data_IF_941854495442
#
_entry.id   IF_941854495442
#
_cell.length_a   1.000
_cell.length_b   1.000
_cell.length_c   1.000
_cell.angle_alpha   90.00
_cell.angle_beta   90.00
_cell.angle_gamma   90.00
#
_symmetry.space_group_name_H-M   'P 1'
#
loop_
_entity.id
_entity.type
_entity.pdbx_description
1 polymer ?
#
# COMPACT_ATOMS: atom_id res chain seq x y z
N UNK A 1 6.32 -14.79 -6.41
CA UNK A 1 5.39 -13.29 -5.55
C UNK A 1 5.75 -13.81 -4.03
N UNK A 2 6.29 -13.19 -3.18
CA UNK A 2 6.21 -13.57 -1.91
C UNK A 2 5.23 -12.54 -0.88
N UNK A 3 4.26 -12.36 0.24
CA UNK A 3 3.78 -12.04 0.71
C UNK A 3 4.04 -11.98 2.08
N UNK A 4 3.85 -10.56 2.89
CA UNK A 4 4.45 -10.49 4.26
C UNK A 4 3.15 -9.65 5.33
N UNK A 5 3.45 -9.65 6.31
CA UNK A 5 2.38 -9.17 6.98
C UNK A 5 3.02 -8.38 8.12
N UNK A 6 4.07 -8.70 8.11
CA UNK A 6 4.97 -8.03 9.34
C UNK A 6 5.74 -6.87 8.58
N UNK A 7 6.35 -5.67 9.16
CA UNK A 7 7.71 -4.71 8.72
C UNK A 7 8.84 -5.12 8.69
N UNK A 8 8.96 -5.93 9.95
CA UNK A 8 10.13 -6.88 10.17
C UNK A 8 10.38 -7.36 9.06
N UNK A 9 9.45 -8.58 8.13
CA UNK A 9 9.33 -9.59 7.54
C UNK A 9 9.97 -8.88 5.95
N UNK A 10 9.24 -8.06 5.40
CA UNK A 10 9.47 -7.30 4.88
C UNK A 10 10.75 -6.43 4.77
N UNK A 11 11.80 -6.02 5.79
CA UNK A 11 12.95 -5.38 6.17
C UNK A 11 13.72 -6.23 5.47
N UNK A 12 13.42 -7.40 6.37
CA UNK A 12 14.69 -8.48 5.70
C UNK A 12 14.61 -9.41 4.40
N UNK A 13 13.52 -9.26 3.61
CA UNK A 13 13.58 -9.59 2.47
C UNK A 13 13.98 -8.93 1.37
N UNK A 14 13.60 -7.41 2.28
CA UNK A 14 14.17 -5.85 0.53
C UNK A 14 16.18 -6.14 1.52
N UNK A 15 16.23 -6.17 2.69
CA UNK A 15 18.03 -6.04 2.62
C UNK A 15 18.88 -6.36 1.73
N UNK A 16 18.51 -7.68 1.24
CA UNK A 16 19.36 -8.47 0.19
C UNK A 16 19.69 -7.22 -0.74
N UNK A 17 18.20 -6.69 -1.52
CA UNK A 17 18.36 -5.86 -2.61
C UNK A 17 18.92 -4.41 -2.04
N UNK A 18 18.66 -4.34 -1.16
CA UNK A 18 19.86 -2.70 -0.79
C UNK A 18 20.96 -3.12 -0.88
N UNK A 19 21.50 -3.86 -0.05
CA UNK A 19 22.92 -4.13 -0.52
C UNK A 19 23.14 -4.70 -1.73
N UNK A 20 23.23 -4.60 -2.86
CA UNK A 20 23.07 -5.08 -4.09
C UNK A 20 22.86 -3.54 -4.88
N UNK A 21 22.12 -2.77 -4.43
CA UNK A 21 22.16 -1.17 -4.44
C UNK A 21 20.61 -1.65 -5.78
N UNK A 22 19.79 -2.82 -5.85
CA UNK A 22 18.81 -2.82 -6.68
C UNK A 22 17.58 -1.45 -6.59
N UNK A 23 17.32 -1.24 -7.99
CA UNK A 23 16.02 -0.66 -7.51
C UNK A 23 14.88 -0.93 -7.33
N UNK A 24 14.24 -0.18 -5.68
CA UNK A 24 13.16 -0.64 -5.53
C UNK A 24 12.08 -0.10 -5.03
N UNK A 25 10.69 -0.33 -6.00
CA UNK A 25 9.54 0.44 -6.59
C UNK A 25 8.57 0.39 -5.39
N UNK A 26 7.97 1.06 -4.66
CA UNK A 26 6.38 0.81 -4.32
C UNK A 26 5.75 1.40 -4.74
N UNK A 27 4.53 0.34 -4.87
CA UNK A 27 2.55 0.89 -5.05
C UNK A 27 2.20 0.97 -4.40
N UNK A 28 1.73 1.48 -3.43
CA UNK A 28 0.59 1.90 -1.73
C UNK A 28 -0.40 1.79 -3.04
N UNK A 29 -1.35 0.19 -2.22
CA UNK A 29 -3.09 0.29 -2.50
C UNK A 29 -3.46 0.30 -1.51
N UNK A 30 -4.76 0.63 -1.75
CA UNK A 30 -5.91 0.05 -0.74
C UNK A 30 -6.97 -1.13 -0.39
N UNK A 31 -6.37 -2.20 -1.93
CA UNK A 31 -6.63 -3.48 -2.24
C UNK A 31 -8.15 -3.18 -3.42
N UNK A 32 -8.75 -4.04 -3.48
CA UNK A 32 -9.95 -3.97 -4.42
C UNK A 32 -9.03 -3.56 -6.03
N UNK A 33 -8.09 -3.92 -6.58
CA UNK A 33 -7.32 -3.98 -7.40
C UNK A 33 -8.10 -4.34 -8.47
N UNK A 34 -7.94 -2.93 -9.96
CA UNK A 34 -8.62 -2.96 -10.72
C UNK A 34 -7.35 -2.45 -11.86
N UNK A 35 -7.73 -2.58 -13.28
CA UNK A 35 -6.77 -2.34 -14.48
C UNK A 35 -6.22 -1.12 -14.24
N UNK A 36 -6.61 -0.07 -13.72
CA UNK A 36 -5.84 0.83 -13.28
C UNK A 36 -4.73 1.05 -12.19
N UNK A 37 -5.02 0.46 -11.29
CA UNK A 37 -4.18 -0.55 -10.39
C UNK A 37 -2.57 -1.51 -10.90
N UNK A 38 -3.44 -2.09 -11.79
CA UNK A 38 -2.57 -2.76 -12.76
C UNK A 38 -1.74 -2.04 -13.92
N UNK A 39 -2.34 -1.50 -14.17
CA UNK A 39 -0.95 -0.52 -15.08
C UNK A 39 -0.11 0.35 -14.58
N UNK A 40 -0.02 0.72 -12.79
CA UNK A 40 0.63 1.22 -12.30
C UNK A 40 1.60 0.11 -11.53
N UNK A 41 1.66 -1.20 -11.38
CA UNK A 41 2.15 -1.95 -11.19
C UNK A 41 3.10 -2.62 -12.10
N UNK A 42 2.42 -2.20 -13.01
CA UNK A 42 3.40 -3.04 -15.06
C UNK A 42 4.38 -1.46 -14.84
N UNK A 43 3.83 -0.48 -14.97
CA UNK A 43 4.88 0.37 -14.83
C UNK A 43 6.04 0.60 -13.74
N UNK A 44 5.18 0.39 -12.64
CA UNK A 44 6.81 0.07 -11.54
C UNK A 44 7.53 -1.04 -11.71
N UNK A 45 7.05 -1.80 -12.34
CA UNK A 45 8.12 -3.59 -13.13
C UNK A 45 9.13 -2.75 -14.05
N UNK A 46 8.80 -1.69 -15.14
CA UNK A 46 9.38 -1.14 -16.02
C UNK A 46 10.54 -0.40 -15.56
N UNK A 47 10.24 0.65 -14.16
CA UNK A 47 10.49 1.62 -13.76
C UNK A 47 11.89 0.28 -12.67
N UNK A 48 11.75 -0.37 -12.29
CA UNK A 48 12.22 -1.56 -11.44
C UNK A 48 13.61 -2.11 -12.17
N UNK A 49 13.13 -2.52 -13.64
CA UNK A 49 13.60 -3.68 -14.22
C UNK A 49 13.67 -4.57 -13.87
N UNK A 50 14.75 -5.80 -14.76
CA UNK A 50 14.84 -7.01 -14.61
C UNK A 50 15.33 -7.30 -13.28
N UNK A 51 16.73 -6.61 -12.77
CA UNK A 51 17.11 -7.05 -11.19
C UNK A 51 16.40 -6.30 -10.13
N UNK A 52 15.33 -5.49 -10.63
CA UNK A 52 14.96 -4.63 -9.48
C UNK A 52 13.79 -5.00 -8.51
N UNK A 53 13.04 -4.41 -7.91
CA UNK A 53 12.01 -5.42 -6.74
C UNK A 53 10.76 -4.36 -7.25
N UNK A 54 9.96 -4.45 -7.61
CA UNK A 54 8.61 -4.39 -6.97
C UNK A 54 7.72 -5.02 -5.99
N UNK A 55 7.25 -3.86 -4.98
CA UNK A 55 6.71 -3.80 -3.50
C UNK A 55 5.09 -3.21 -3.73
N UNK A 56 3.89 -4.23 -3.90
CA UNK A 56 2.51 -3.53 -3.64
C UNK A 56 2.29 -3.74 -2.33
N UNK A 57 1.88 -2.51 -1.18
CA UNK A 57 1.46 -2.73 -0.18
C UNK A 57 -0.38 -2.86 -0.50
N UNK A 58 -1.20 -3.83 0.57
CA UNK A 58 -2.53 -3.89 -0.12
C UNK A 58 -2.71 -3.18 1.67
N UNK A 59 -3.09 -2.16 2.06
CA UNK A 59 -3.48 -1.80 3.23
C UNK A 59 -4.89 -0.42 3.34
N UNK A 60 -5.64 -0.95 3.98
CA UNK A 60 -7.04 -0.02 4.08
C UNK A 60 -6.76 0.30 5.63
N UNK A 61 -6.63 1.73 5.33
CA UNK A 61 -5.84 2.68 6.28
C UNK A 61 -7.16 2.83 7.03
N UNK A 62 -7.19 2.97 8.40
CA UNK A 62 -8.54 3.23 8.99
C UNK A 62 -8.47 4.86 9.07
N UNK A 63 -7.41 5.90 9.29
CA UNK A 63 -7.12 6.99 9.72
C UNK A 63 -7.76 7.75 8.83
N UNK A 64 -7.88 7.03 7.48
CA UNK A 64 -8.12 8.00 6.35
C UNK A 64 -9.50 7.93 6.21
N UNK A 65 -10.19 7.57 6.89
CA UNK A 65 -11.86 7.00 6.96
C UNK A 65 -12.19 8.16 8.19
N UNK A 66 -13.33 9.17 7.78
CA UNK A 66 -13.82 10.12 8.92
C UNK A 66 -15.14 9.03 9.08
N UNK A 67 -15.22 8.16 8.38
CA UNK A 67 -16.97 7.37 8.86
C UNK A 67 -16.32 5.84 9.22
N UNK A 68 -17.06 5.19 10.60
CA UNK A 68 -16.72 4.04 10.46
C UNK A 68 -17.38 2.87 9.71
N UNK A 69 -18.63 3.47 9.16
CA UNK A 69 -19.43 2.36 8.22
C UNK A 69 -18.97 2.64 6.85
N UNK A 70 -18.10 3.40 6.36
CA UNK A 70 -16.95 3.33 4.85
C UNK A 70 -15.97 2.49 5.53
N UNK A 71 -15.43 2.23 6.13
CA UNK A 71 -14.44 1.94 6.31
C UNK A 71 -14.67 0.00 6.74
N UNK A 72 -15.97 -0.14 7.44
CA UNK A 72 -16.48 -1.69 7.79
C UNK A 72 -16.72 -1.94 5.96
N UNK A 73 -17.44 -1.07 5.21
CA UNK A 73 -17.79 -1.60 4.07
C UNK A 73 -16.48 -1.53 3.08
N UNK A 74 -16.01 -0.95 3.27
CA UNK A 74 -14.91 -0.92 2.03
C UNK A 74 -14.17 -2.16 1.59
N UNK A 75 -14.68 -2.51 0.21
CA UNK A 75 -14.04 -3.92 -0.55
C UNK A 75 -13.11 -4.25 -0.49
N UNK A 76 -12.80 -5.63 0.00
CA UNK A 76 -11.97 -6.30 0.51
C UNK A 76 -12.23 -7.51 -0.54
N UNK A 77 -10.89 -7.98 -1.41
CA UNK A 77 -10.83 -8.61 -2.60
C UNK A 77 -9.63 -9.50 -2.36
N UNK A 78 -8.81 -10.03 -1.38
CA UNK A 78 -7.32 -10.80 -1.26
C UNK A 78 -6.64 -11.54 -2.20
N UNK A 79 -7.85 -12.20 -1.97
CA UNK A 79 -7.14 -13.44 -3.28
C UNK A 79 -7.53 -12.46 -5.13
N UNK A 80 -8.06 -12.40 -5.17
CA UNK A 80 -7.73 -11.48 -6.33
C UNK A 80 -7.32 -10.38 -6.72
N UNK A 81 -6.89 -9.24 -5.37
CA UNK A 81 -5.91 -8.77 -5.47
C UNK A 81 -4.61 -9.33 -5.47
N UNK A 82 -4.13 -10.49 -4.85
CA UNK A 82 -2.69 -11.23 -5.31
C UNK A 82 -2.77 -11.96 -6.87
N UNK A 83 -4.01 -12.04 -7.75
CA UNK A 83 -3.75 -12.23 -8.99
C UNK A 83 -2.98 -11.56 -9.54
N UNK A 84 -3.65 -10.46 -9.45
CA UNK A 84 -3.69 -8.78 -10.15
C UNK A 84 -1.93 -8.62 -9.75
N UNK A 85 -1.59 -8.43 -8.64
CA UNK A 85 -0.17 -7.77 -8.46
C UNK A 85 1.03 -9.25 -9.11
N UNK A 86 0.38 -10.40 -9.07
CA UNK A 86 1.57 -11.85 -9.94
C UNK A 86 1.33 -11.25 -11.14
N UNK A 87 0.26 -11.31 -11.74
CA UNK A 87 0.02 -11.12 -13.15
C UNK A 87 0.86 -9.89 -13.50
N UNK A 88 1.21 -8.69 -12.78
CA UNK A 88 1.57 -7.49 -13.07
C UNK A 88 3.52 -7.33 -12.92
N UNK A 89 4.00 -8.41 -12.40
CA UNK A 89 5.21 -8.88 -12.19
C UNK A 89 5.67 -8.13 -10.99
N UNK A 90 4.51 -8.30 -10.06
CA UNK A 90 5.09 -8.06 -8.19
C UNK A 90 5.94 -9.07 -7.84
N UNK A 91 7.17 -8.62 -6.83
CA UNK A 91 7.89 -9.53 -6.70
C UNK A 91 7.61 -9.89 -4.89
N UNK A 92 7.09 -8.64 -3.84
CA UNK A 92 6.66 -8.72 -2.66
C UNK A 92 5.50 -8.17 -2.61
N UNK A 93 4.58 -8.41 -1.55
CA UNK A 93 2.82 -8.14 -1.48
C UNK A 93 3.32 -7.78 -0.02
N UNK A 94 2.98 -6.27 0.53
CA UNK A 94 2.70 -6.18 1.90
C UNK A 94 1.48 -5.83 2.13
N UNK A 95 0.87 -6.90 3.27
CA UNK A 95 -0.65 -7.04 3.45
C UNK A 95 -0.55 -6.60 5.19
N UNK A 96 -0.21 -5.73 6.01
CA UNK A 96 -0.47 -5.48 7.33
C UNK A 96 -1.87 -5.43 7.87
N UNK A 97 -1.56 -5.94 9.10
CA UNK A 97 -2.61 -5.25 10.33
C UNK A 97 -2.68 -4.27 10.69
N UNK A 98 -3.80 -3.67 10.72
CA UNK A 98 -3.76 -1.76 11.44
C UNK A 98 -2.81 -1.69 13.18
N UNK A 99 -2.88 -2.99 13.41
CA UNK A 99 -1.80 -2.81 14.74
C UNK A 99 0.15 -2.80 14.39
N UNK A 100 0.11 -3.23 13.08
CA UNK A 100 1.28 -3.29 12.59
C UNK A 100 1.95 -2.09 12.13
N UNK A 101 0.81 -1.32 11.53
CA UNK A 101 0.89 0.02 10.72
C UNK A 101 1.13 0.64 11.92
N UNK A 102 0.28 0.91 13.00
CA UNK A 102 0.24 1.97 13.96
C UNK A 102 0.45 1.50 15.58
N UNK A 103 1.68 1.66 15.82
CA UNK A 103 1.60 1.14 17.49
C UNK A 103 1.85 2.30 18.03
N UNK A 104 0.85 2.67 19.09
CA UNK A 104 0.58 3.51 19.84
C UNK A 104 0.09 4.52 19.49
N UNK A 105 0.00 5.94 20.22
CA UNK A 105 -0.75 7.21 20.01
C UNK A 105 0.08 7.97 18.66
N UNK A 106 -0.38 8.54 18.28
CA UNK A 106 0.19 10.02 17.35
C UNK A 106 0.55 11.00 17.71
N UNK A 107 1.44 11.41 17.67
CA UNK A 107 1.56 13.11 18.30
C UNK A 107 2.14 13.62 17.15
N UNK A 108 2.23 13.86 15.77
CA UNK A 108 2.05 14.34 14.23
C UNK A 108 1.35 13.99 13.89
N UNK A 109 0.51 14.82 12.94
CA UNK A 109 -0.51 15.04 11.89
C UNK A 109 -0.19 16.36 11.08
N UNK A 110 -0.13 16.24 9.39
CA UNK A 110 -0.26 17.58 8.84
C UNK A 110 -1.25 17.01 8.25
N UNK A 111 -2.13 17.94 8.18
CA UNK A 111 -3.93 17.85 8.01
C UNK A 111 -3.82 19.59 6.88
N UNK A 112 -4.61 18.88 5.69
CA UNK A 112 -5.23 20.11 4.55
C UNK A 112 -6.32 19.98 5.16
N UNK A 113 -6.93 21.19 5.42
CA UNK A 113 -8.79 21.55 6.19
C UNK A 113 -9.57 22.75 4.85
N UNK A 114 -8.86 22.66 3.82
CA UNK A 114 -9.56 23.96 2.82
C UNK A 114 -9.88 23.26 1.61
N UNK A 115 -9.09 22.73 1.10
CA UNK A 115 -9.31 21.85 -0.20
C UNK A 115 -10.05 20.55 0.24
N UNK A 116 -9.28 20.03 0.98
CA UNK A 116 -10.00 18.64 1.55
C UNK A 116 -11.60 18.24 1.97
N UNK A 117 -12.57 19.82 2.08
CA UNK A 117 -13.57 19.81 2.45
C UNK A 117 -14.86 19.54 1.45
N UNK A 118 -14.04 19.21 0.71
CA UNK A 118 -14.55 18.45 -1.33
C UNK A 118 -14.24 17.43 -1.17
N UNK A 119 -15.35 16.66 -2.09
CA UNK A 119 -15.41 15.27 -2.55
C UNK A 119 -14.89 14.26 -1.94
N UNK A 120 -13.98 13.63 -2.23
CA UNK A 120 -13.93 12.14 -1.97
C UNK A 120 -12.87 12.89 0.03
N UNK A 121 -12.63 14.10 0.31
CA UNK A 121 -11.85 14.45 1.22
C UNK A 121 -13.05 14.87 1.88
N UNK A 122 -14.38 15.13 2.15
CA UNK A 122 -15.29 15.07 2.51
C UNK A 122 -15.66 14.11 3.61
N UNK A 123 -15.09 12.79 3.25
CA UNK A 123 -15.72 11.27 3.77
C UNK A 123 -14.22 10.78 4.05
N UNK A 124 -13.05 11.33 3.58
CA UNK A 124 -11.73 10.35 3.79
C UNK A 124 -11.25 11.56 4.52
N UNK A 125 -10.42 10.98 5.69
CA UNK A 125 -9.34 11.81 6.32
C UNK A 125 -8.15 11.87 4.82
N UNK A 126 -7.49 13.63 4.94
CA UNK A 126 -6.24 13.67 4.18
C UNK A 126 -4.89 14.03 5.05
N UNK A 127 -4.67 12.99 6.31
CA UNK A 127 -3.64 13.58 7.40
C UNK A 127 -2.74 12.72 6.73
N UNK A 128 -1.58 13.43 7.08
CA UNK A 128 -0.14 12.69 6.41
C UNK A 128 0.72 12.64 7.81
N UNK A 129 1.26 11.78 7.78
CA UNK A 129 1.89 11.65 8.76
C UNK A 129 3.64 11.48 8.95
#
# INVERSE_FOLDING_TARGET
MQTFSTKAQLRAALLKHHRKHDHVVLVPTMGALHAGHRALLEQARKLAGEDGVVVASIFVNPIQFNNSSDLQTYPRTPEKDLEVCEGAGVDYVFSPAPEEMYSGERSIAVEESFLSATLCGASLSLIHI
#
